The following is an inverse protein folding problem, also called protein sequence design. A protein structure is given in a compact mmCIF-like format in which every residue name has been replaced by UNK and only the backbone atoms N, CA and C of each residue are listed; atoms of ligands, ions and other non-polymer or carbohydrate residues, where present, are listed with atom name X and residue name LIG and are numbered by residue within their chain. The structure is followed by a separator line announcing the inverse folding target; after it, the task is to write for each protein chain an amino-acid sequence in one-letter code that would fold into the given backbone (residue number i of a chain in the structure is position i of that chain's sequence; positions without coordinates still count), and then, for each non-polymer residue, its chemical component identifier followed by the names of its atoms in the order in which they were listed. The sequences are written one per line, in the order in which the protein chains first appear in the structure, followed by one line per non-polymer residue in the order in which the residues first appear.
data_IF_632118202028
#
_entry.id   IF_632118202028
#
_cell.length_a   1.000
_cell.length_b   1.000
_cell.length_c   1.000
_cell.angle_alpha   90.00
_cell.angle_beta   90.00
_cell.angle_gamma   90.00
#
_symmetry.space_group_name_H-M   'P 1'
#
loop_
_entity.id
_entity.type
_entity.pdbx_description
1 polymer ?
#
# COMPACT_ATOMS: atom_id res chain seq x y z
N UNK A 1 -42.29 37.65 -39.75
CA UNK A 1 -41.54 37.25 -38.46
C UNK A 1 -40.44 35.70 -38.96
N UNK A 2 -39.65 36.15 -38.16
CA UNK A 2 -38.41 34.79 -38.60
C UNK A 2 -38.79 34.15 -37.07
N UNK A 3 -38.96 32.69 -37.10
CA UNK A 3 -38.98 32.14 -36.05
C UNK A 3 -37.62 31.26 -35.43
N UNK A 4 -36.68 31.70 -34.65
CA UNK A 4 -35.55 31.41 -34.31
C UNK A 4 -35.90 29.47 -33.96
N UNK A 5 -35.52 28.95 -34.08
CA UNK A 5 -35.50 27.16 -33.18
C UNK A 5 -34.43 27.20 -32.28
N UNK A 6 -33.88 27.33 -31.48
CA UNK A 6 -32.91 26.95 -30.49
C UNK A 6 -32.76 25.57 -29.94
N UNK A 7 -31.97 24.67 -30.97
CA UNK A 7 -31.51 23.51 -30.75
C UNK A 7 -30.43 23.06 -29.16
N UNK A 8 -31.02 23.06 -28.24
CA UNK A 8 -30.62 22.56 -27.40
C UNK A 8 -29.52 21.33 -27.02
N UNK A 9 -28.34 21.19 -27.52
CA UNK A 9 -27.61 20.68 -27.10
C UNK A 9 -27.16 19.87 -26.41
N UNK A 10 -28.07 18.78 -26.00
CA UNK A 10 -28.11 18.02 -24.54
C UNK A 10 -26.38 17.17 -24.80
N UNK A 11 -24.99 17.89 -24.08
CA UNK A 11 -24.11 16.86 -24.07
C UNK A 11 -24.19 16.08 -23.22
N UNK A 12 -24.59 14.15 -22.73
CA UNK A 12 -24.35 13.26 -22.28
C UNK A 12 -23.11 13.56 -21.64
N UNK A 13 -22.28 14.07 -20.80
CA UNK A 13 -21.63 13.60 -20.01
C UNK A 13 -21.36 12.10 -19.21
N UNK A 14 -21.02 11.18 -20.27
CA UNK A 14 -20.68 9.53 -19.39
C UNK A 14 -19.60 9.79 -18.73
N UNK A 15 -20.27 9.84 -17.54
CA UNK A 15 -19.07 9.70 -16.16
C UNK A 15 -18.47 8.45 -16.52
N UNK A 16 -17.89 7.07 -16.44
CA UNK A 16 -17.33 6.17 -16.64
C UNK A 16 -17.88 5.97 -15.13
N UNK A 17 -18.45 4.60 -14.64
CA UNK A 17 -18.87 4.08 -13.79
C UNK A 17 -17.52 3.38 -13.73
N UNK A 18 -17.18 3.48 -13.10
CA UNK A 18 -15.78 2.56 -11.96
C UNK A 18 -17.04 1.87 -11.17
N UNK A 19 -17.80 0.49 -11.53
CA UNK A 19 -18.31 -0.44 -10.95
C UNK A 19 -18.58 -1.73 -11.77
N UNK A 20 -17.28 -2.10 -11.50
CA UNK A 20 -17.35 -3.99 -11.53
C UNK A 20 -16.53 -4.30 -10.07
N UNK A 21 -17.57 -4.36 -9.32
CA UNK A 21 -17.86 -5.23 -8.30
C UNK A 21 -17.27 -6.75 -8.32
N UNK A 22 -15.94 -6.63 -8.31
CA UNK A 22 -15.37 -7.71 -8.72
C UNK A 22 -15.50 -8.68 -7.67
N UNK A 23 -16.18 -9.88 -7.89
CA UNK A 23 -17.29 -10.82 -6.89
C UNK A 23 -15.76 -11.40 -6.89
N UNK A 24 -15.34 -11.63 -5.23
CA UNK A 24 -14.07 -12.93 -5.22
C UNK A 24 -14.67 -14.18 -5.15
N UNK A 25 -14.23 -15.38 -5.72
CA UNK A 25 -14.02 -16.52 -5.76
C UNK A 25 -13.31 -17.02 -4.75
N UNK A 26 -13.93 -18.65 -3.67
CA UNK A 26 -12.88 -18.91 -3.00
C UNK A 26 -11.54 -19.16 -3.29
N UNK A 27 -10.89 -19.05 -4.24
CA UNK A 27 -9.91 -19.83 -5.27
C UNK A 27 -9.21 -18.76 -5.15
N UNK A 28 -9.98 -17.41 -5.40
CA UNK A 28 -8.64 -16.23 -5.54
C UNK A 28 -8.21 -15.79 -4.03
N UNK A 29 -8.49 -16.20 -2.79
CA UNK A 29 -8.58 -16.39 -1.86
C UNK A 29 -6.63 -17.14 -1.60
N UNK A 30 -6.84 -18.17 -2.37
CA UNK A 30 -5.81 -18.79 -2.03
C UNK A 30 -4.63 -18.88 -3.22
N UNK A 31 -4.49 -17.54 -3.61
CA UNK A 31 -3.48 -17.08 -4.81
C UNK A 31 -2.42 -15.94 -4.41
N UNK A 32 -1.06 -16.26 -4.92
CA UNK A 32 -0.37 -14.93 -4.66
C UNK A 32 -0.66 -13.69 -5.76
N UNK A 33 -0.06 -12.41 -5.16
CA UNK A 33 -0.93 -11.30 -6.38
C UNK A 33 0.87 -10.69 -6.73
N UNK A 34 1.31 -11.01 -7.83
CA UNK A 34 2.25 -10.06 -8.42
C UNK A 34 2.17 -8.73 -9.39
N UNK A 35 2.66 -8.02 -8.62
CA UNK A 35 3.15 -6.39 -9.09
C UNK A 35 3.81 -6.10 -9.92
N UNK A 36 3.80 -6.40 -11.27
CA UNK A 36 4.99 -5.86 -11.83
C UNK A 36 5.09 -4.46 -12.10
N UNK A 37 6.44 -4.00 -12.06
CA UNK A 37 6.44 -2.61 -11.79
C UNK A 37 7.81 -2.14 -12.84
N UNK A 38 7.88 -1.54 -13.21
CA UNK A 38 8.91 -0.47 -14.19
C UNK A 38 10.27 -0.78 -13.54
N UNK A 39 10.60 -0.76 -12.68
CA UNK A 39 11.78 -1.76 -11.68
C UNK A 39 12.06 -3.18 -11.55
N UNK A 40 10.54 -4.10 -12.12
CA UNK A 40 10.89 -5.83 -12.27
C UNK A 40 9.77 -5.96 -11.24
N UNK A 41 9.67 -7.32 -11.01
CA UNK A 41 8.43 -7.66 -10.51
C UNK A 41 8.62 -8.33 -8.87
N UNK A 42 7.17 -7.63 -8.15
CA UNK A 42 7.41 -8.15 -6.30
C UNK A 42 5.98 -9.31 -6.35
N UNK A 43 6.35 -10.17 -6.09
CA UNK A 43 5.42 -11.40 -5.57
C UNK A 43 4.77 -11.07 -4.12
N UNK A 44 3.64 -11.09 -3.68
CA UNK A 44 2.85 -10.86 -2.36
C UNK A 44 2.45 -11.68 -2.20
N UNK A 45 2.10 -12.09 -0.60
CA UNK A 45 1.08 -13.52 -0.27
C UNK A 45 -0.05 -12.27 0.86
N UNK A 46 -1.18 -12.25 0.59
CA UNK A 46 -1.92 -11.73 1.66
C UNK A 46 -2.43 -12.52 2.64
N UNK A 47 -2.38 -12.22 3.83
CA UNK A 47 -2.69 -12.80 5.65
C UNK A 47 -4.13 -13.19 5.57
N UNK A 48 -4.66 -14.64 5.54
CA UNK A 48 -5.73 -15.31 5.73
C UNK A 48 -6.41 -14.27 7.35
N UNK A 49 -5.67 -13.56 8.70
CA UNK A 49 -5.91 -13.58 9.64
C UNK A 49 -6.22 -12.14 9.13
N UNK A 50 -6.40 -10.99 8.54
CA UNK A 50 -6.78 -10.39 8.14
C UNK A 50 -7.61 -9.98 6.72
N UNK A 51 -9.19 -10.59 7.27
CA UNK A 51 -9.57 -11.12 6.09
C UNK A 51 -10.64 -9.71 5.06
N UNK A 52 -10.50 -8.78 6.07
CA UNK A 52 -11.40 -7.29 5.19
C UNK A 52 -10.37 -6.80 4.44
N UNK A 53 -8.94 -6.70 4.81
CA UNK A 53 -8.25 -6.47 4.06
C UNK A 53 -7.40 -7.14 2.53
N UNK A 54 -7.78 -8.85 3.49
CA UNK A 54 -6.94 -9.53 2.30
C UNK A 54 -8.08 -9.30 0.89
N UNK A 55 -9.16 -9.60 0.83
CA UNK A 55 -10.68 -9.81 0.72
C UNK A 55 -10.55 -8.34 -0.48
N UNK A 56 -10.45 -6.83 0.78
CA UNK A 56 -10.87 -5.64 -0.46
C UNK A 56 -9.49 -5.50 -1.31
N UNK A 57 -8.23 -6.27 -0.99
CA UNK A 57 -7.03 -5.84 -1.63
C UNK A 57 -7.46 -7.32 -2.90
N UNK A 58 -7.94 -8.25 -2.90
CA UNK A 58 -8.27 -9.20 -4.15
C UNK A 58 -9.02 -8.60 -5.29
N UNK A 59 -9.73 -7.64 -4.35
CA UNK A 59 -11.29 -7.06 -4.81
C UNK A 59 -10.73 -6.09 -5.89
N UNK A 60 -9.67 -5.33 -5.78
CA UNK A 60 -9.11 -4.46 -6.56
C UNK A 60 -8.22 -4.68 -7.20
N UNK A 61 -7.63 -5.48 -7.14
CA UNK A 61 -6.46 -6.07 -8.07
C UNK A 61 -7.56 -6.34 -8.70
N UNK A 62 -8.61 -7.62 -9.07
CA UNK A 62 -9.28 -7.90 -10.02
C UNK A 62 -10.08 -7.09 -10.81
N UNK A 63 -10.51 -5.86 -10.62
CA UNK A 63 -10.92 -4.82 -11.25
C UNK A 63 -10.32 -3.79 -11.64
N UNK A 64 -8.76 -4.42 -11.58
CA UNK A 64 -6.94 -3.44 -12.11
C UNK A 64 -7.17 -1.98 -11.27
N UNK A 65 -8.03 -1.97 -10.63
CA UNK A 65 -7.48 -0.75 -10.16
C UNK A 65 -6.45 0.08 -9.53
N UNK A 66 -5.39 -0.86 -9.47
CA UNK A 66 -3.84 -0.63 -9.07
C UNK A 66 -2.92 -0.72 -10.37
N UNK A 67 -3.32 -0.94 -11.90
CA UNK A 67 -3.16 -0.91 -12.91
C UNK A 67 -2.46 0.72 -13.51
N UNK A 68 -1.67 0.77 -13.26
CA UNK A 68 -0.69 2.44 -13.80
C UNK A 68 -0.90 3.48 -12.71
N UNK A 69 -0.95 2.73 -11.22
CA UNK A 69 -0.56 3.72 -10.16
C UNK A 69 0.38 4.10 -10.03
N UNK A 70 1.17 4.91 -8.91
CA UNK A 70 2.36 5.37 -8.58
C UNK A 70 3.06 4.92 -7.51
N UNK A 71 4.40 4.35 -7.11
CA UNK A 71 4.38 4.49 -5.76
C UNK A 71 4.95 6.12 -5.56
N UNK A 72 3.76 6.72 -4.97
CA UNK A 72 4.06 8.25 -4.84
C UNK A 72 4.61 8.95 -3.72
N UNK A 73 5.19 7.92 -2.62
CA UNK A 73 5.86 7.91 -1.26
C UNK A 73 6.75 7.25 -1.17
N UNK A 74 7.81 7.52 -1.14
CA UNK A 74 9.29 6.84 -0.93
C UNK A 74 10.38 7.07 0.01
N UNK A 75 10.72 6.40 1.03
CA UNK A 75 10.98 7.01 1.97
C UNK A 75 12.18 5.87 2.67
N UNK A 76 13.41 6.03 1.94
CA UNK A 76 14.55 4.66 1.94
C UNK A 76 15.00 4.46 3.88
N UNK A 77 15.30 3.81 4.30
CA UNK A 77 15.18 2.47 5.30
C UNK A 77 14.08 2.70 5.83
N UNK A 78 12.89 3.08 5.45
CA UNK A 78 11.21 3.13 5.73
C UNK A 78 9.94 2.06 5.10
N UNK A 79 10.15 2.58 4.19
CA UNK A 79 9.11 2.00 3.50
C UNK A 79 8.92 2.93 1.55
N UNK A 80 7.99 2.43 0.69
CA UNK A 80 7.27 2.31 -0.56
C UNK A 80 5.79 2.54 -0.31
N UNK A 81 5.14 3.50 -0.64
CA UNK A 81 3.44 3.23 -0.48
C UNK A 81 3.38 3.59 -1.87
N UNK A 82 2.45 3.52 -2.48
CA UNK A 82 1.36 3.11 -3.24
C UNK A 82 -0.36 3.22 -2.96
N UNK A 83 -1.03 3.53 -4.20
CA UNK A 83 -2.77 2.46 -4.05
C UNK A 83 -3.48 3.94 -4.14
N UNK A 84 -2.75 4.97 -4.42
CA UNK A 84 -3.89 6.42 -5.18
C UNK A 84 -4.18 6.32 -5.95
N UNK A 85 -5.29 6.53 -6.87
CA UNK A 85 -5.79 5.89 -7.84
C UNK A 85 -5.37 7.71 -8.63
N UNK A 86 -5.65 8.41 -8.12
CA UNK A 86 -5.20 9.75 -9.02
C UNK A 86 -3.84 9.87 -9.32
N UNK A 87 -2.88 9.54 -9.15
CA UNK A 87 -1.64 8.73 -9.35
C UNK A 87 -1.00 8.35 -10.74
N UNK A 88 -2.53 7.90 -11.81
CA UNK A 88 -2.31 7.50 -12.64
C UNK A 88 -1.75 8.04 -14.41
N UNK A 89 -2.02 9.28 -14.02
CA UNK A 89 -2.17 10.13 -14.78
C UNK A 89 -1.48 11.60 -13.91
N UNK A 90 -0.97 11.67 -12.65
CA UNK A 90 -0.47 12.70 -11.78
C UNK A 90 0.70 13.40 -12.97
N UNK A 91 0.29 14.86 -12.99
CA UNK A 91 2.01 15.30 -13.51
C UNK A 91 2.80 15.29 -12.91
N UNK A 92 4.26 15.29 -13.07
CA UNK A 92 5.45 15.57 -12.41
C UNK A 92 4.80 16.69 -11.31
N UNK A 93 5.41 16.47 -9.97
CA UNK A 93 5.00 17.74 -8.94
C UNK A 93 3.99 17.62 -8.10
N UNK A 94 2.88 17.33 -8.76
CA UNK A 94 1.27 17.31 -7.92
C UNK A 94 1.55 16.29 -6.63
N UNK A 95 0.62 16.94 -5.85
CA UNK A 95 0.82 16.47 -4.09
C UNK A 95 -0.21 14.98 -4.33
N UNK A 96 0.22 13.90 -4.10
CA UNK A 96 -0.66 12.60 -3.94
C UNK A 96 -0.52 12.34 -2.68
N UNK A 97 -1.31 11.01 -2.55
CA UNK A 97 -1.49 10.08 -1.44
C UNK A 97 -3.40 11.21 -0.23
N UNK A 98 -3.73 11.49 -1.46
CA UNK A 98 -5.20 11.67 -0.54
C UNK A 98 -6.31 11.07 -1.50
N UNK A 99 -6.21 10.64 -2.94
CA UNK A 99 -7.00 9.65 -3.50
C UNK A 99 -6.98 8.55 -3.10
N UNK A 100 -8.53 8.21 -3.16
CA UNK A 100 -8.97 6.41 -2.69
C UNK A 100 -10.39 5.96 -3.48
N UNK A 101 -10.76 5.00 -3.33
CA UNK A 101 -12.17 4.36 -3.70
C UNK A 101 -13.33 5.25 -2.64
N UNK A 102 -13.23 5.77 -1.89
CA UNK A 102 -13.95 6.65 -0.98
C UNK A 102 -14.58 5.60 0.02
N UNK A 103 -13.85 4.89 0.19
CA UNK A 103 -14.43 3.91 1.99
C UNK A 103 -13.05 3.93 2.31
N UNK A 104 -13.35 3.90 3.76
CA UNK A 104 -12.08 3.14 4.73
C UNK A 104 -12.65 1.84 5.43
N UNK A 105 -11.03 1.36 5.66
CA UNK A 105 -11.74 -0.23 6.47
C UNK A 105 -11.14 -0.18 7.80
N UNK A 106 -12.31 -1.17 8.88
CA UNK A 106 -12.06 -1.34 9.86
C UNK A 106 -10.35 -1.98 10.16
N UNK A 107 -10.24 -1.03 11.28
CA UNK A 107 -8.59 -2.07 12.09
C UNK A 107 -8.37 -3.38 12.34
N UNK A 108 -7.42 -4.14 11.67
CA UNK A 108 -7.67 -5.50 12.19
C UNK A 108 -5.91 -5.85 12.30
N UNK A 109 -5.76 -5.63 13.44
CA UNK A 109 -4.71 -5.60 13.97
C UNK A 109 -4.36 -7.42 14.72
N UNK A 110 -3.05 -7.53 14.31
CA UNK A 110 -2.81 -9.15 14.70
C UNK A 110 -1.24 -8.73 15.64
N UNK A 111 -1.09 -9.40 16.94
CA UNK A 111 0.47 -9.20 17.51
C UNK A 111 0.97 -10.26 16.65
N UNK A 112 0.90 -11.34 15.52
CA UNK A 112 1.15 -12.25 14.97
C UNK A 112 1.86 -11.87 13.74
N UNK A 113 1.50 -10.35 13.11
CA UNK A 113 1.63 -9.34 11.83
C UNK A 113 2.02 -7.89 12.05
N UNK A 114 3.67 -7.82 12.36
CA UNK A 114 4.35 -7.21 13.28
C UNK A 114 5.33 -6.51 11.73
N UNK A 115 5.76 -4.98 11.50
CA UNK A 115 6.17 -3.91 10.30
C UNK A 115 7.90 -4.89 9.86
N UNK A 116 7.76 -6.00 9.98
CA UNK A 116 9.36 -6.61 9.93
C UNK A 116 9.70 -5.63 8.11
N UNK A 117 10.67 -6.06 7.78
CA UNK A 117 10.99 -6.48 6.38
C UNK A 117 10.13 -6.70 5.33
N UNK A 118 9.38 -6.25 4.52
CA UNK A 118 9.30 -7.06 3.61
C UNK A 118 7.51 -7.09 3.88
N UNK A 119 7.07 -6.44 5.44
CA UNK A 119 5.23 -6.89 5.50
C UNK A 119 4.98 -5.79 4.67
N UNK A 120 3.79 -6.06 4.00
CA UNK A 120 2.45 -5.29 3.54
C UNK A 120 1.19 -4.82 4.40
N UNK A 121 1.70 -3.34 4.24
CA UNK A 121 0.47 -2.47 5.65
C UNK A 121 -0.30 -1.77 4.97
N UNK A 122 -1.79 -1.53 5.79
CA UNK A 122 -2.90 0.01 5.07
C UNK A 122 -2.11 0.97 5.20
N UNK A 123 -1.99 1.89 4.61
CA UNK A 123 -1.71 3.45 5.14
C UNK A 123 -3.48 4.07 5.50
N UNK A 124 -3.10 5.18 6.42
CA UNK A 124 -4.26 5.85 7.11
C UNK A 124 -3.78 7.35 7.45
N UNK A 125 -4.88 7.50 7.70
CA UNK A 125 -5.01 9.32 8.50
C UNK A 125 -3.97 9.35 9.67
N UNK A 126 -3.95 9.88 10.31
CA UNK A 126 -3.24 10.57 11.59
C UNK A 126 -4.49 10.67 12.63
N UNK A 127 -4.04 10.29 13.99
CA UNK A 127 -5.31 9.69 14.92
C UNK A 127 -5.79 10.80 15.23
N UNK A 128 -5.34 12.33 15.36
CA UNK A 128 -6.16 13.44 15.09
C UNK A 128 -7.45 13.43 15.12
N UNK A 129 -7.37 13.12 13.36
CA UNK A 129 -8.71 13.07 12.60
C UNK A 129 -9.30 11.17 12.20
N UNK A 130 -8.41 10.46 12.66
CA UNK A 130 -9.36 9.39 12.60
C UNK A 130 -8.91 8.50 13.96
N UNK A 131 -8.70 8.79 15.18
CA UNK A 131 -9.09 8.09 16.27
C UNK A 131 -9.69 6.43 15.90
N UNK A 132 -10.21 5.98 15.51
CA UNK A 132 -10.59 4.87 14.77
C UNK A 132 -9.40 4.21 14.61
N UNK A 133 -8.41 4.60 13.74
CA UNK A 133 -7.55 3.57 13.32
C UNK A 133 -8.13 3.25 12.13
N UNK A 134 -8.90 3.45 11.12
CA UNK A 134 -9.43 2.83 10.33
C UNK A 134 -8.29 3.30 9.16
N UNK A 135 -8.32 2.30 7.44
CA UNK A 135 -7.30 2.14 6.88
C UNK A 135 -7.91 3.38 5.40
N UNK A 136 -7.26 3.79 4.65
CA UNK A 136 -7.33 3.77 3.46
C UNK A 136 -7.98 2.78 2.52
N UNK A 137 -8.66 2.70 1.80
CA UNK A 137 -9.43 1.80 1.30
C UNK A 137 -8.45 1.02 0.28
N UNK A 138 -7.71 1.63 -0.39
CA UNK A 138 -6.90 1.34 -1.55
C UNK A 138 -5.05 1.51 -0.99
N UNK A 139 -5.08 2.98 -0.65
CA UNK A 139 -3.44 2.67 0.22
C UNK A 139 -3.00 2.06 0.90
N UNK A 140 -1.40 1.45 0.40
CA UNK A 140 -0.85 0.48 0.95
C UNK A 140 0.71 1.06 0.80
N UNK A 141 1.66 0.17 1.88
CA UNK A 141 2.90 0.62 1.64
C UNK A 141 3.64 -1.19 2.03
N UNK A 142 4.73 -0.97 1.37
CA UNK A 142 5.81 -2.47 1.54
C UNK A 142 6.72 -1.89 2.22
N UNK A 143 7.21 -2.40 3.19
CA UNK A 143 8.38 -2.17 4.64
C UNK A 143 9.75 -2.74 3.60
N UNK A 144 10.49 -1.37 3.71
CA UNK A 144 11.98 -1.97 3.70
C UNK A 144 12.40 -1.59 4.83
N UNK A 145 12.17 -0.77 5.85
CA UNK A 145 12.66 -1.00 7.18
C UNK A 145 14.69 -0.93 7.19
N UNK A 146 14.94 -0.73 8.57
CA UNK A 146 16.37 -0.97 8.84
C UNK A 146 16.44 -1.62 9.72
N UNK A 147 17.86 -2.40 10.09
CA UNK A 147 18.31 -2.86 11.22
C UNK A 147 18.34 -2.25 12.65
N UNK A 148 17.77 -3.14 13.55
CA UNK A 148 18.15 -2.20 14.59
C UNK A 148 18.83 -2.42 15.86
N UNK A 149 19.35 -2.19 17.05
CA UNK A 149 19.98 -2.77 17.82
C UNK A 149 19.38 -2.92 19.01
N UNK A 150 19.79 -3.28 20.19
CA UNK A 150 18.40 -3.10 21.57
C UNK A 150 18.57 -1.96 21.55
N UNK A 151 19.30 -1.06 22.01
CA UNK A 151 18.84 0.19 22.14
C UNK A 151 17.97 1.28 21.83
N UNK A 152 18.32 1.12 20.10
CA UNK A 152 17.01 1.37 19.20
C UNK A 152 15.53 0.77 19.86
N UNK A 153 15.57 -0.24 19.43
CA UNK A 153 14.43 -0.60 20.25
C UNK A 153 14.19 -0.17 21.81
N UNK A 154 14.69 -0.18 22.50
CA UNK A 154 14.49 0.55 24.06
C UNK A 154 13.81 2.03 23.63
N UNK A 155 14.16 2.50 22.79
CA UNK A 155 14.00 3.70 22.30
C UNK A 155 12.94 4.11 21.71
N UNK A 156 12.37 3.04 20.79
CA UNK A 156 11.31 2.60 19.97
C UNK A 156 10.24 2.45 20.80
N UNK A 157 10.44 1.12 21.86
CA UNK A 157 9.36 1.22 23.40
C UNK A 157 8.83 2.20 24.17
N UNK A 158 10.07 2.95 24.81
CA UNK A 158 9.75 4.20 25.21
C UNK A 158 9.34 5.38 24.91
N UNK A 159 9.24 5.68 23.55
CA UNK A 159 9.49 6.91 22.56
C UNK A 159 7.91 6.96 22.23
N UNK A 160 7.93 5.54 21.39
CA UNK A 160 7.35 6.01 20.28
C UNK A 160 6.14 4.86 20.57
N UNK A 161 5.99 3.34 21.10
CA UNK A 161 4.99 2.93 21.31
C UNK A 161 4.43 2.24 22.61
N UNK A 162 5.20 3.21 24.18
CA UNK A 162 5.07 3.54 24.83
C UNK A 162 4.82 1.63 25.86
N UNK A 163 5.00 0.46 24.66
CA UNK A 163 5.21 -0.72 25.36
C UNK A 163 5.84 -1.46 24.52
N UNK A 164 6.37 -2.53 25.14
CA UNK A 164 7.97 -3.61 25.24
C UNK A 164 7.29 -4.11 23.61
N UNK A 165 8.05 -4.92 22.94
CA UNK A 165 8.16 -5.18 21.76
C UNK A 165 8.53 -6.37 22.36
N UNK A 166 7.90 -8.08 22.00
CA UNK A 166 8.08 -9.17 22.07
C UNK A 166 9.14 -9.44 21.74
N UNK A 167 10.17 -10.07 22.82
CA UNK A 167 11.40 -10.93 22.30
C UNK A 167 11.80 -10.88 21.05
N UNK A 168 11.02 -12.19 20.54
CA UNK A 168 10.95 -12.72 18.73
C UNK A 168 10.81 -12.12 18.04
N UNK A 169 10.47 -11.05 18.09
CA UNK A 169 9.82 -9.50 17.19
C UNK A 169 11.29 -8.78 17.14
N UNK A 170 11.86 -8.68 18.21
CA UNK A 170 12.83 -7.85 18.73
C UNK A 170 14.36 -8.73 17.70
N UNK A 171 14.28 -9.59 17.92
CA UNK A 171 15.22 -10.63 17.57
C UNK A 171 15.06 -10.61 15.38
N UNK A 172 13.47 -10.43 15.04
CA UNK A 172 13.27 -10.63 13.54
C UNK A 172 14.30 -8.80 13.66
N UNK A 173 13.65 -7.66 14.24
CA UNK A 173 14.24 -6.29 13.66
C UNK A 173 16.02 -5.96 13.73
N UNK A 174 16.32 -6.88 14.70
CA UNK A 174 17.74 -6.92 15.00
C UNK A 174 18.13 -7.72 13.98
N UNK A 175 18.12 -8.76 13.15
CA UNK A 175 18.74 -9.29 12.13
C UNK A 175 17.74 -9.12 10.66
N UNK A 176 16.71 -8.77 10.27
CA UNK A 176 15.81 -8.76 8.82
C UNK A 176 15.68 -7.05 9.50
N UNK A 177 15.36 -6.59 9.84
CA UNK A 177 14.41 -5.30 9.82
C UNK A 177 13.43 -4.86 10.06
N UNK A 178 13.35 -3.79 9.79
CA UNK A 178 11.45 -3.36 9.72
C UNK A 178 11.36 -1.89 10.10
N UNK A 179 9.78 -1.35 10.81
CA UNK A 179 9.86 -0.67 10.81
C UNK A 179 8.57 -0.17 12.70
N UNK A 180 9.30 -0.76 13.55
CA UNK A 180 8.41 -0.89 14.69
C UNK A 180 7.95 -0.56 15.28
N UNK A 181 8.23 0.98 15.09
CA UNK A 181 7.38 2.03 15.59
C UNK A 181 5.87 2.06 15.23
N UNK A 182 5.48 1.19 14.02
CA UNK A 182 4.20 0.99 13.44
C UNK A 182 3.18 0.23 13.98
N UNK A 183 3.49 -0.69 14.50
CA UNK A 183 3.25 -2.11 15.25
C UNK A 183 1.99 -1.53 16.37
N UNK A 184 1.07 -2.28 15.89
CA UNK A 184 -0.39 -2.11 16.36
C UNK A 184 -1.00 -0.77 15.87
N UNK A 185 -0.78 -0.29 15.35
CA UNK A 185 -1.01 1.22 14.89
C UNK A 185 -1.78 1.18 13.09
N UNK A 186 -0.89 0.38 12.72
CA UNK A 186 -1.14 -0.14 11.29
C UNK A 186 -1.34 -1.48 11.13
N UNK A 187 -2.32 -1.78 9.94
CA UNK A 187 -2.21 -3.36 9.74
C UNK A 187 -1.80 -3.61 8.70
N UNK A 188 -1.18 -4.69 8.84
CA UNK A 188 0.06 -5.50 8.50
C UNK A 188 -1.09 -6.35 8.19
N UNK A 189 -1.23 -6.68 6.39
CA UNK A 189 -1.79 -7.68 6.07
C UNK A 189 -1.10 -8.62 5.07
N UNK A 190 0.11 -8.34 4.82
CA UNK A 190 0.51 -9.61 4.01
C UNK A 190 2.22 -9.46 3.83
N UNK A 191 2.74 -10.07 3.52
CA UNK A 191 4.41 -9.78 3.19
C UNK A 191 4.74 -10.15 1.74
N UNK A 192 6.05 -9.45 1.38
CA UNK A 192 6.57 -9.70 -0.16
C UNK A 192 7.23 -11.48 0.20
N UNK A 193 7.34 -12.07 -0.97
CA UNK A 193 7.47 -13.52 -1.24
C UNK A 193 9.15 -13.37 -1.68
N UNK A 194 9.03 -12.30 -3.19
CA UNK A 194 10.16 -12.21 -3.96
C UNK A 194 9.96 -10.72 -4.86
N UNK A 195 11.45 -10.40 -4.64
CA UNK A 195 11.34 -8.93 -4.95
C UNK A 195 11.80 -8.35 -4.07
N UNK A 196 12.97 -8.44 -3.41
CA UNK A 196 12.98 -8.08 -2.11
C UNK A 196 14.21 -6.77 -2.94
N UNK A 197 15.09 -7.06 -3.59
CA UNK A 197 15.82 -6.57 -4.74
C UNK A 197 14.80 -5.69 -5.33
N UNK A 198 14.06 -5.22 -5.52
CA UNK A 198 13.27 -4.24 -6.72
C UNK A 198 13.05 -3.29 -5.45
N UNK A 199 12.03 -3.86 -4.37
CA UNK A 199 11.93 -2.91 -3.01
C UNK A 199 13.00 -2.37 -2.76
N UNK A 200 13.94 -2.54 -2.76
CA UNK A 200 15.56 -1.68 -2.32
C UNK A 200 16.03 -0.90 -3.58
N UNK A 201 15.34 -1.30 -4.39
CA UNK A 201 15.91 -0.65 -5.69
C UNK A 201 15.25 0.96 -5.86
N UNK A 202 13.38 0.49 -5.48
CA UNK A 202 12.84 1.05 -5.87
C UNK A 202 12.80 2.35 -4.12
N UNK A 203 13.22 1.66 -3.18
CA UNK A 203 13.13 2.59 -2.09
C UNK A 203 14.64 3.34 -1.99
N UNK A 204 15.40 3.50 -2.82
CA UNK A 204 16.79 3.84 -3.43
C UNK A 204 16.60 5.49 -4.55
N UNK A 205 15.36 5.47 -4.77
CA UNK A 205 15.44 6.45 -6.12
C UNK A 205 15.45 8.33 -4.90
N UNK A 206 15.48 8.69 -5.97
CA UNK A 206 15.52 10.17 -5.67
C UNK A 206 14.53 10.93 -5.59
N UNK A 207 14.11 11.33 -4.44
CA UNK A 207 12.35 11.53 -3.97
C UNK A 207 12.50 13.48 -3.74
N UNK A 208 11.60 14.28 -3.81
CA UNK A 208 11.43 15.35 -3.58
C UNK A 208 11.23 15.83 -2.07
N UNK A 209 11.66 17.17 -2.40
CA UNK A 209 11.43 17.84 -0.85
C UNK A 209 10.67 18.42 -0.51
N UNK A 210 9.85 19.03 -1.78
CA UNK A 210 9.07 19.75 -1.69
C UNK A 210 7.47 19.65 -1.18
N UNK A 211 5.90 19.91 -2.59
CA UNK A 211 4.86 20.08 -1.98
C UNK A 211 4.22 18.45 -1.65
N UNK A 212 4.89 18.37 -2.60
CA UNK A 212 4.81 16.56 -3.05
C UNK A 212 5.84 15.51 -2.15
N UNK A 213 6.19 15.91 -1.25
CA UNK A 213 7.16 15.15 0.02
C UNK A 213 7.13 13.95 -0.10
N UNK A 214 8.38 13.58 -0.39
CA UNK A 214 9.10 11.67 -0.52
C UNK A 214 8.30 11.39 -2.05
N UNK A 215 8.00 11.86 -2.73
CA UNK A 215 7.25 11.52 -3.87
C UNK A 215 8.69 11.10 -4.88
N UNK A 216 8.91 10.10 -5.67
CA UNK A 216 9.93 9.77 -6.56
C UNK A 216 10.03 11.08 -7.56
N UNK A 217 11.48 11.64 -7.77
CA UNK A 217 11.91 12.20 -9.01
C UNK A 217 11.33 11.93 -10.63
N UNK A 218 11.38 10.82 -10.42
CA UNK A 218 11.10 9.67 -11.56
C UNK A 218 9.96 8.77 -11.40
N UNK A 219 9.01 9.05 -12.10
CA UNK A 219 7.65 7.96 -11.71
C UNK A 219 8.18 6.43 -12.00
N UNK A 220 8.15 6.01 -10.86
CA UNK A 220 7.59 4.57 -10.19
C UNK A 220 6.74 4.12 -10.20
N UNK A 221 6.22 3.18 -11.29
CA UNK A 221 4.77 2.64 -11.75
C UNK A 221 4.75 1.20 -11.55
N UNK A 222 3.82 0.97 -10.87
CA UNK A 222 3.18 -0.38 -11.12
C UNK A 222 2.18 -0.45 -12.47
N UNK A 223 3.10 -1.57 -13.67
CA UNK A 223 2.23 -0.87 -14.57
C UNK A 223 1.01 -2.20 -14.69
N UNK A 224 1.16 -3.76 -13.89
CA UNK A 224 0.03 -4.31 -13.54
C UNK A 224 -0.07 -4.79 -12.65
N UNK A 225 -1.33 -5.28 -12.04
CA UNK A 225 -1.26 -6.25 -10.66
C UNK A 225 -2.03 -7.37 -10.62
N UNK A 226 -1.76 -8.83 -10.73
CA UNK A 226 -2.67 -9.71 -10.97
C UNK A 226 -2.37 -11.10 -10.21
N UNK A 227 -3.51 -11.65 -9.83
CA UNK A 227 -3.82 -12.88 -9.35
C UNK A 227 -2.76 -13.85 -10.01
N UNK A 228 -1.98 -14.67 -9.24
CA UNK A 228 -1.03 -15.74 -9.90
C UNK A 228 -0.98 -17.13 -8.89
N UNK A 229 -0.96 -18.03 -9.48
CA UNK A 229 -1.00 -19.67 -8.40
C UNK A 229 0.25 -19.48 -7.31
N UNK A 230 -0.28 -20.16 -6.08
CA UNK A 230 0.25 -19.60 -5.25
C UNK A 230 1.55 -21.02 -5.29
N UNK A 231 2.36 -20.23 -5.33
CA UNK A 231 3.80 -21.29 -5.32
C UNK A 231 4.36 -21.90 -3.91
N UNK A 232 4.84 -22.59 -3.23
CA UNK A 232 5.51 -23.11 -2.46
C UNK A 232 6.47 -22.56 -2.33
N UNK A 233 6.96 -21.07 -2.11
CA UNK A 233 8.30 -20.61 -1.73
C UNK A 233 8.36 -21.20 -0.38
N UNK A 234 9.85 -22.05 -0.40
CA UNK A 234 10.48 -22.65 0.78
C UNK A 234 9.65 -22.31 1.85
N UNK A 235 9.69 -23.85 2.81
CA UNK A 235 9.58 -23.68 4.06
C UNK A 235 10.40 -23.90 4.67
#
# INVERSE_FOLDING_TARGET
MKKWIVILLHCLIVVPAFSQDATLRKKDRKRDVLLQTNYGDIIIRLSDSTPLYRDNFLKLVKSHYYDSVLFHRVIKNFMIQAGDPESKHANPGVPLGNGGPGYTIPAEFRQSLFHKRGAIAAARMGDAVNPKKESHGSQFYIVQGRIFTDAGLDSVETYRLKRKIPEAEREVYKTIGGAPHLDQNYTVFGEVLKGFDVVDSIASVSTSMGRDSDRPLQDVRIIKVKLIKRHKYFK
#
